data_IF_210746498585
#
_entry.id   IF_210746498585
#
_cell.length_a   1.000
_cell.length_b   1.000
_cell.length_c   1.000
_cell.angle_alpha   90.00
_cell.angle_beta   90.00
_cell.angle_gamma   90.00
#
_symmetry.space_group_name_H-M   'P 1'
#
loop_
_entity.id
_entity.type
_entity.pdbx_description
1 polymer ?
#
# COMPACT_ATOMS: atom_id res chain seq x y z
N UNK A 1 -10.89 13.04 -23.67
CA UNK A 1 -11.72 12.24 -23.80
C UNK A 1 -11.53 11.24 -22.42
N UNK A 2 -10.10 10.79 -22.41
CA UNK A 2 -9.87 9.70 -21.11
C UNK A 2 -10.10 10.11 -19.77
N UNK A 3 -9.59 11.71 -19.57
CA UNK A 3 -9.55 12.51 -18.57
C UNK A 3 -11.11 12.66 -17.82
N UNK A 4 -12.35 12.94 -18.62
CA UNK A 4 -13.37 12.99 -18.55
C UNK A 4 -14.39 11.77 -18.01
N UNK A 5 -13.68 10.37 -18.51
CA UNK A 5 -13.94 9.59 -18.44
C UNK A 5 -13.61 8.88 -16.85
N UNK A 6 -11.92 9.38 -16.52
CA UNK A 6 -11.15 9.39 -15.48
C UNK A 6 -11.90 9.64 -14.25
N UNK A 7 -12.69 11.17 -14.38
CA UNK A 7 -12.91 11.88 -13.45
C UNK A 7 -14.30 11.22 -12.91
N UNK A 8 -15.34 10.70 -13.93
CA UNK A 8 -16.33 10.05 -13.84
C UNK A 8 -16.17 9.01 -13.25
N UNK A 9 -15.29 8.12 -13.44
CA UNK A 9 -15.05 6.72 -13.07
C UNK A 9 -15.03 7.04 -11.33
N UNK A 10 -13.79 7.98 -11.16
CA UNK A 10 -13.34 8.00 -9.81
C UNK A 10 -15.22 8.56 -8.68
N UNK A 11 -15.54 9.85 -9.84
CA UNK A 11 -16.76 10.41 -9.19
C UNK A 11 -17.54 8.85 -8.49
N UNK A 12 -18.05 8.28 -9.72
CA UNK A 12 -18.71 6.64 -9.25
C UNK A 12 -18.61 6.11 -7.63
N UNK A 13 -16.95 6.01 -8.22
CA UNK A 13 -16.37 4.84 -6.79
C UNK A 13 -16.45 5.76 -5.31
N UNK A 14 -16.33 7.07 -5.23
CA UNK A 14 -15.92 7.88 -4.40
C UNK A 14 -18.33 7.51 -3.65
N UNK A 15 -19.01 7.66 -4.98
CA UNK A 15 -20.72 7.49 -4.24
C UNK A 15 -20.76 6.27 -3.69
N UNK A 16 -20.46 5.10 -4.40
CA UNK A 16 -20.42 4.10 -4.60
C UNK A 16 -19.63 3.71 -2.81
N UNK A 17 -18.41 3.88 -2.24
CA UNK A 17 -17.90 3.75 -1.20
C UNK A 17 -18.55 4.45 -0.12
N UNK A 18 -19.56 6.13 -0.45
CA UNK A 18 -19.80 6.80 0.76
C UNK A 18 -21.45 5.92 0.94
N UNK A 19 -22.01 4.93 0.16
CA UNK A 19 -23.44 4.18 0.17
C UNK A 19 -22.65 3.10 0.70
N UNK A 20 -21.56 2.52 0.37
CA UNK A 20 -21.10 1.53 1.54
C UNK A 20 -20.80 1.64 2.54
N UNK A 21 -20.26 2.67 2.72
CA UNK A 21 -19.69 3.66 4.18
C UNK A 21 -21.20 3.68 5.21
N UNK A 22 -22.14 4.58 4.57
CA UNK A 22 -23.42 4.67 5.33
C UNK A 22 -24.32 3.54 6.03
N UNK A 23 -24.19 2.25 4.99
CA UNK A 23 -25.16 0.90 4.93
C UNK A 23 -24.31 -0.03 5.82
N UNK A 24 -22.57 0.07 5.60
CA UNK A 24 -22.50 -0.95 6.66
C UNK A 24 -23.09 -1.44 7.45
N UNK A 25 -22.82 -2.31 8.41
CA UNK A 25 -23.71 -2.62 9.70
C UNK A 25 -22.00 -3.25 10.50
N UNK A 26 -20.95 -3.64 9.86
CA UNK A 26 -20.10 -3.88 10.78
C UNK A 26 -18.66 -2.89 10.67
N UNK A 27 -18.04 -2.51 12.22
CA UNK A 27 -17.41 -1.48 12.14
C UNK A 27 -15.91 -1.33 11.51
N UNK A 28 -15.60 -2.75 11.35
CA UNK A 28 -13.69 -3.07 10.30
C UNK A 28 -14.66 -2.83 8.68
N UNK A 29 -15.90 -3.22 8.14
CA UNK A 29 -16.44 -3.08 6.79
C UNK A 29 -16.51 -1.58 6.73
N UNK A 30 -17.36 -0.61 7.74
CA UNK A 30 -17.44 0.84 7.70
C UNK A 30 -15.88 1.49 7.43
N UNK A 31 -15.12 1.00 8.24
CA UNK A 31 -14.13 1.43 8.25
C UNK A 31 -13.29 1.63 7.34
N UNK A 32 -13.44 0.68 6.03
CA UNK A 32 -12.51 0.38 4.95
C UNK A 32 -13.28 1.02 3.99
N UNK A 33 -14.58 1.07 3.89
CA UNK A 33 -15.23 2.07 2.71
C UNK A 33 -15.02 3.58 3.41
N UNK A 34 -15.08 3.53 4.36
CA UNK A 34 -14.59 4.98 4.54
C UNK A 34 -13.06 5.50 4.31
N UNK A 35 -11.94 4.53 4.32
CA UNK A 35 -10.27 4.47 3.74
C UNK A 35 -10.45 4.69 1.91
N UNK A 36 -11.26 3.70 1.68
CA UNK A 36 -11.61 3.84 -0.07
C UNK A 36 -12.43 4.98 -0.47
N UNK A 37 -13.36 5.82 0.62
CA UNK A 37 -13.85 6.85 -0.08
C UNK A 37 -13.38 8.03 -0.10
N UNK A 38 -12.49 8.06 0.90
CA UNK A 38 -11.55 9.36 1.45
C UNK A 38 -10.18 9.43 0.43
N UNK A 39 -9.62 7.95 0.20
CA UNK A 39 -8.36 7.65 -1.02
C UNK A 39 -9.28 7.89 -2.79
N UNK A 40 -10.13 7.74 -2.85
CA UNK A 40 -11.14 8.02 -4.24
C UNK A 40 -11.47 8.99 -4.13
N UNK A 41 -11.67 10.07 -2.99
CA UNK A 41 -11.91 11.78 -3.21
C UNK A 41 -10.98 12.35 -3.34
N UNK A 42 -10.34 12.21 -2.66
CA UNK A 42 -8.67 12.74 -2.77
C UNK A 42 -8.43 12.55 -4.00
N UNK A 43 -8.21 11.39 -4.97
CA UNK A 43 -7.74 11.04 -6.30
C UNK A 43 -8.67 11.40 -7.31
N UNK A 44 -10.25 12.38 -6.99
CA UNK A 44 -11.11 12.71 -7.93
C UNK A 44 -10.80 14.00 -7.96
N UNK A 45 -10.75 14.45 -6.77
CA UNK A 45 -10.01 16.23 -6.40
C UNK A 45 -8.13 16.22 -7.63
N UNK A 46 -8.27 15.43 -7.13
CA UNK A 46 -6.46 15.65 -7.80
C UNK A 46 -6.61 15.58 -8.83
N UNK A 47 -7.55 14.48 -9.44
CA UNK A 47 -7.40 14.50 -10.81
C UNK A 47 -8.38 15.51 -11.85
N UNK A 48 -9.21 16.17 -11.14
CA UNK A 48 -9.99 17.33 -11.69
C UNK A 48 -9.15 18.53 -11.61
N UNK A 49 -8.20 18.81 -10.64
CA UNK A 49 -6.87 19.83 -10.57
C UNK A 49 -5.65 19.49 -11.68
N UNK A 50 -6.05 18.68 -11.88
CA UNK A 50 -4.78 18.17 -13.06
C UNK A 50 -5.14 17.60 -14.42
N UNK A 51 -6.70 18.15 -14.33
CA UNK A 51 -7.33 18.17 -16.11
C UNK A 51 -7.21 19.08 -16.84
N UNK A 52 -6.19 18.31 -18.02
CA UNK A 52 -5.74 19.08 -18.88
C UNK A 52 -4.53 20.45 -18.74
N UNK A 53 -3.65 19.37 -17.75
CA UNK A 53 -2.42 19.38 -17.73
C UNK A 53 -1.88 19.41 -18.83
N UNK A 54 -0.74 19.67 -19.38
CA UNK A 54 -0.01 19.72 -20.23
C UNK A 54 1.03 18.29 -19.96
N UNK A 55 1.26 16.69 -20.72
CA UNK A 55 1.71 15.91 -20.55
C UNK A 55 3.09 16.77 -20.81
N UNK A 56 4.54 16.51 -20.08
CA UNK A 56 4.97 16.62 -20.70
C UNK A 56 6.31 15.62 -21.79
N UNK A 57 6.47 15.78 -22.95
CA UNK A 57 7.04 15.04 -23.32
C UNK A 57 8.08 13.98 -23.06
N UNK A 58 8.04 12.76 -23.51
CA UNK A 58 8.37 11.89 -22.58
C UNK A 58 9.91 11.78 -22.95
N UNK A 59 10.61 12.20 -21.36
CA UNK A 59 11.98 12.38 -21.73
C UNK A 59 12.73 11.05 -22.41
N UNK A 60 13.71 11.38 -23.25
CA UNK A 60 14.54 10.61 -23.57
C UNK A 60 16.07 10.17 -22.26
N UNK A 61 15.51 9.18 -22.00
CA UNK A 61 16.18 8.72 -20.65
C UNK A 61 15.77 7.64 -19.93
N UNK A 62 16.67 6.84 -19.20
CA UNK A 62 15.74 5.78 -18.40
C UNK A 62 14.76 6.45 -17.24
N UNK A 63 13.60 5.69 -17.11
CA UNK A 63 12.60 5.91 -15.47
C UNK A 63 13.34 5.76 -14.63
N UNK A 64 13.88 6.38 -13.86
CA UNK A 64 14.50 6.26 -12.57
C UNK A 64 13.99 6.56 -11.45
N UNK A 65 12.50 7.24 -11.76
CA UNK A 65 11.82 7.43 -10.54
C UNK A 65 11.23 6.53 -9.89
N UNK A 66 10.87 4.96 -10.68
CA UNK A 66 10.36 3.98 -9.74
C UNK A 66 11.04 3.17 -9.51
N UNK A 67 12.27 3.55 -10.14
CA UNK A 67 13.75 2.72 -9.07
C UNK A 67 13.97 3.22 -7.95
N UNK A 68 13.76 4.91 -7.65
CA UNK A 68 14.41 5.37 -6.71
C UNK A 68 13.05 5.60 -5.60
N UNK A 69 11.99 5.47 -5.73
CA UNK A 69 10.64 4.60 -4.64
C UNK A 69 10.95 3.08 -4.40
N UNK A 70 11.07 2.28 -5.50
CA UNK A 70 11.80 1.20 -4.90
C UNK A 70 12.63 1.26 -4.22
N UNK A 71 13.80 1.49 -4.38
CA UNK A 71 15.08 1.38 -3.27
C UNK A 71 14.82 1.96 -1.94
N UNK A 72 14.18 2.52 -1.90
CA UNK A 72 13.38 3.62 -0.59
C UNK A 72 12.49 2.56 0.34
N UNK A 73 11.14 2.70 -0.54
CA UNK A 73 10.34 0.78 -0.74
C UNK A 73 11.61 -0.51 0.63
N UNK A 74 12.06 -0.67 -0.84
CA UNK A 74 12.79 -1.75 -0.23
C UNK A 74 14.10 -1.72 1.25
N UNK A 75 14.37 -0.56 1.41
CA UNK A 75 15.07 -0.16 3.07
C UNK A 75 13.87 -0.13 3.49
N UNK A 76 12.67 0.37 3.50
CA UNK A 76 11.32 0.56 4.03
C UNK A 76 11.01 -0.52 4.90
N UNK A 77 10.83 -2.02 3.59
CA UNK A 77 10.68 -3.23 4.46
C UNK A 77 11.77 -4.33 4.62
N UNK A 78 12.76 -3.73 4.47
CA UNK A 78 13.41 -4.22 5.04
C UNK A 78 13.82 -4.27 6.80
N UNK A 79 13.23 -3.12 7.09
CA UNK A 79 13.58 -2.61 8.84
C UNK A 79 12.23 -3.30 9.03
N UNK A 80 10.79 -2.89 8.54
CA UNK A 80 9.84 -3.47 9.04
C UNK A 80 9.73 -4.94 9.32
N UNK A 81 10.37 -5.98 7.91
CA UNK A 81 10.55 -7.27 8.08
C UNK A 81 11.45 -7.88 9.08
N UNK A 82 12.70 -7.39 8.99
CA UNK A 82 13.51 -7.75 9.85
C UNK A 82 13.14 -7.64 11.43
N UNK A 83 12.40 -5.79 12.15
CA UNK A 83 12.00 -5.73 13.17
C UNK A 83 10.81 -7.02 13.44
N UNK A 84 9.99 -6.85 12.74
CA UNK A 84 8.81 -8.35 12.98
C UNK A 84 9.32 -9.45 13.09
N UNK A 85 10.53 -9.76 12.71
CA UNK A 85 11.82 -11.46 12.89
C UNK A 85 11.77 -11.51 14.35
N UNK A 86 12.77 -10.13 14.45
CA UNK A 86 13.35 -9.40 15.70
C UNK A 86 12.29 -10.26 17.13
N UNK A 87 10.99 -9.56 17.10
CA UNK A 87 10.03 -9.46 17.46
C UNK A 87 9.50 -10.79 18.11
N UNK A 88 8.80 -11.53 16.66
CA UNK A 88 8.85 -12.87 17.08
C UNK A 88 9.68 -13.95 17.44
N UNK A 89 11.10 -13.71 17.52
CA UNK A 89 11.87 -14.69 18.22
C UNK A 89 11.91 -14.37 19.56
N UNK A 90 11.67 -12.10 19.62
CA UNK A 90 11.35 -12.30 21.16
C UNK A 90 10.11 -13.04 22.29
N UNK A 91 9.37 -13.43 21.04
CA UNK A 91 7.85 -14.43 21.68
C UNK A 91 8.37 -15.56 21.82
N UNK A 92 9.61 -16.31 21.16
CA UNK A 92 9.41 -17.27 21.29
C UNK A 92 10.87 -17.67 22.80
N UNK A 93 11.55 -16.76 23.20
CA UNK A 93 11.82 -16.09 24.26
C UNK A 93 11.50 -16.25 25.71
N UNK A 94 10.45 -15.16 25.07
CA UNK A 94 9.29 -14.82 26.30
C UNK A 94 7.81 -14.73 26.11
N UNK A 95 7.28 -15.83 26.23
CA UNK A 95 5.86 -16.19 25.57
C UNK A 95 5.05 -15.35 26.39
N UNK A 96 4.93 -14.42 26.95
CA UNK A 96 4.39 -13.19 27.12
C UNK A 96 3.89 -12.15 26.39
N UNK A 97 4.87 -11.77 25.44
CA UNK A 97 4.78 -10.59 24.30
C UNK A 97 4.33 -11.19 23.23
N UNK A 98 3.24 -12.74 23.36
CA UNK A 98 1.99 -12.83 22.46
C UNK A 98 0.86 -11.54 23.36
N UNK A 99 0.91 -11.08 24.26
CA UNK A 99 -0.32 -10.00 24.13
C UNK A 99 -1.62 -10.82 24.95
N UNK A 100 -1.90 -12.39 24.63
CA UNK A 100 -3.45 -12.98 24.48
C UNK A 100 -3.89 -12.28 23.61
N UNK A 101 -3.59 -11.23 22.40
CA UNK A 101 -4.59 -11.07 21.66
C UNK A 101 -4.09 -11.72 20.35
N UNK A 102 -5.24 -11.84 19.60
CA UNK A 102 -5.24 -12.70 18.04
C UNK A 102 -4.09 -12.23 17.44
N UNK A 103 -4.50 -10.60 17.06
CA UNK A 103 -3.17 -10.29 15.97
C UNK A 103 -1.84 -9.75 16.27
N UNK A 104 -1.39 -10.25 17.75
CA UNK A 104 0.31 -10.46 17.87
C UNK A 104 0.29 -11.94 18.28
N UNK A 105 -0.51 -12.52 18.04
CA UNK A 105 0.29 -14.04 18.34
C UNK A 105 1.16 -14.64 17.49
N UNK A 106 1.87 -15.12 18.07
CA UNK A 106 3.08 -15.70 16.85
C UNK A 106 2.80 -16.42 16.00
N UNK A 107 1.87 -17.32 16.03
CA UNK A 107 1.02 -17.95 14.52
C UNK A 107 0.53 -17.15 13.28
N UNK A 108 0.22 -15.54 13.56
CA UNK A 108 -0.37 -14.78 12.96
C UNK A 108 1.19 -14.16 12.59
N UNK A 109 1.99 -13.44 13.25
CA UNK A 109 3.29 -12.64 13.33
C UNK A 109 3.92 -13.61 12.68
N UNK A 110 4.13 -14.50 12.55
CA UNK A 110 5.71 -15.45 11.59
C UNK A 110 4.68 -15.13 10.27
N UNK A 111 3.82 -16.13 9.68
CA UNK A 111 3.55 -15.07 8.22
C UNK A 111 3.36 -13.75 7.37
N UNK A 112 3.27 -13.25 8.33
CA UNK A 112 3.22 -11.66 8.25
C UNK A 112 4.63 -11.55 8.10
N UNK A 113 5.82 -11.73 9.00
CA UNK A 113 7.20 -11.40 8.72
C UNK A 113 7.63 -12.35 7.77
N UNK A 114 7.54 -13.60 7.33
CA UNK A 114 7.86 -14.25 6.04
C UNK A 114 7.50 -13.32 4.51
N UNK A 115 5.96 -12.76 4.68
CA UNK A 115 5.79 -12.44 3.18
C UNK A 115 5.98 -11.06 3.53
N UNK A 116 6.91 -10.16 4.28
CA UNK A 116 7.25 -8.69 4.35
C UNK A 116 8.83 -8.77 3.80
N UNK A 117 9.06 -10.18 4.41
CA UNK A 117 10.58 -10.24 4.11
C UNK A 117 11.24 -10.85 2.65
N UNK A 118 10.23 -11.77 2.32
CA UNK A 118 10.27 -12.32 0.90
C UNK A 118 9.79 -11.47 -0.27
N UNK A 119 8.35 -11.28 0.06
CA UNK A 119 7.59 -10.25 -0.75
C UNK A 119 7.85 -8.60 -1.12
N UNK A 120 7.92 -8.42 0.20
CA UNK A 120 8.12 -7.10 0.25
C UNK A 120 9.06 -6.32 0.38
N UNK A 121 10.34 -6.72 0.75
CA UNK A 121 11.68 -6.63 0.71
C UNK A 121 12.54 -7.35 -0.30
N UNK A 122 12.51 -8.61 0.12
CA UNK A 122 13.06 -9.35 -1.72
C UNK A 122 12.62 -9.34 -3.00
N UNK A 123 10.94 -9.20 -2.72
CA UNK A 123 10.33 -8.87 -4.02
C UNK A 123 10.72 -7.64 -4.52
N UNK A 124 10.40 -6.29 -3.80
CA UNK A 124 11.11 -5.58 -4.53
C UNK A 124 11.65 -4.97 -4.82
N UNK A 125 13.15 -5.71 -4.07
CA UNK A 125 14.89 -5.23 -4.31
C UNK A 125 14.65 -5.73 -5.77
N UNK A 126 14.20 -6.80 -5.95
CA UNK A 126 14.65 -7.75 -7.54
C UNK A 126 13.68 -6.77 -8.74
N UNK A 127 12.27 -6.06 -8.09
CA UNK A 127 11.71 -5.35 -9.15
C UNK A 127 12.97 -4.10 -9.17
N UNK A 128 12.86 -2.78 -8.33
CA UNK A 128 14.35 -2.04 -8.51
C UNK A 128 15.83 -2.63 -9.45
N UNK A 129 16.40 -3.49 -8.63
CA UNK A 129 16.96 -3.93 -10.02
C UNK A 129 16.97 -4.53 -11.25
N UNK A 130 15.87 -5.45 -11.55
CA UNK A 130 15.45 -5.51 -12.73
C UNK A 130 15.19 -4.21 -13.79
N UNK A 131 14.73 -3.29 -13.10
CA UNK A 131 14.25 -2.09 -13.79
C UNK A 131 15.39 -1.25 -13.88
N UNK A 132 16.88 -1.44 -13.03
CA UNK A 132 17.64 -0.44 -12.92
C UNK A 132 18.70 -1.34 -14.23
N UNK A 133 18.95 -2.19 -14.11
CA UNK A 133 20.07 -3.13 -14.90
C UNK A 133 19.71 -3.34 -16.14
N UNK A 134 18.57 -3.63 -16.57
CA UNK A 134 18.02 -4.36 -17.78
C UNK A 134 17.79 -2.98 -19.05
#
# INVERSE_FOLDING_TARGET
MLDGFKITALGVLVLFFAIAANWGQDDAYRLHALILMAISAIAFIWAIRTAGAQKRAPETGYMDEVIRYGVIATALWGVVGFLAGTYIAFQLAFPFLNWELPWTSFGRLRPLHTSAVIFAFGGNALIATSFYVV
#
